data_IF_627759696265
#
_entry.id   IF_627759696265
#
_cell.length_a   1.000
_cell.length_b   1.000
_cell.length_c   1.000
_cell.angle_alpha   90.00
_cell.angle_beta   90.00
_cell.angle_gamma   90.00
#
_symmetry.space_group_name_H-M   'P 1'
#
loop_
_entity.id
_entity.type
_entity.pdbx_description
1 polymer ?
#
# COMPACT_ATOMS: atom_id res chain seq x y z
N UNK A 1 -10.24 -2.60 7.98
CA UNK A 1 -10.21 -1.56 6.47
C UNK A 1 -9.24 -2.41 5.39
N UNK A 2 -10.21 -1.86 4.06
CA UNK A 2 -10.10 -2.65 3.07
C UNK A 2 -8.71 -2.10 1.85
N UNK A 3 -7.72 -2.49 1.89
CA UNK A 3 -6.56 -1.98 0.95
C UNK A 3 -6.30 -3.48 -0.36
N UNK A 4 -5.50 -2.58 -1.58
CA UNK A 4 -5.16 -2.92 -2.05
C UNK A 4 -3.57 -3.76 -1.63
N UNK A 5 -3.73 -5.30 -1.99
CA UNK A 5 -2.40 -5.88 -1.96
C UNK A 5 -1.31 -5.91 -3.35
N UNK A 6 -0.08 -5.58 -3.31
CA UNK A 6 0.97 -5.47 -4.37
C UNK A 6 2.05 -6.26 -4.31
N UNK A 7 2.79 -6.75 -5.00
CA UNK A 7 3.93 -7.08 -5.25
C UNK A 7 4.95 -6.38 -4.45
N UNK A 8 6.09 -6.87 -4.21
CA UNK A 8 7.77 -5.86 -3.54
C UNK A 8 8.11 -5.27 -4.43
N UNK A 9 8.01 -5.97 -5.73
CA UNK A 9 8.58 -5.64 -6.71
C UNK A 9 7.96 -4.21 -7.56
N UNK A 10 6.69 -4.75 -7.15
CA UNK A 10 5.61 -3.63 -7.57
C UNK A 10 5.37 -2.20 -6.85
N UNK A 11 5.55 -2.22 -5.22
CA UNK A 11 5.76 -1.21 -4.42
C UNK A 11 6.97 -0.74 -4.38
N UNK A 12 8.35 -1.43 -4.89
CA UNK A 12 9.59 -0.88 -5.22
C UNK A 12 9.50 0.41 -6.67
N UNK A 13 8.88 -0.20 -7.34
CA UNK A 13 8.59 0.86 -8.59
C UNK A 13 7.71 2.15 -8.36
N UNK A 14 6.29 2.05 -7.50
CA UNK A 14 5.65 2.90 -7.04
C UNK A 14 6.45 3.64 -6.04
N UNK A 15 6.68 3.12 -5.19
CA UNK A 15 7.22 4.54 -4.13
C UNK A 15 7.88 6.03 -4.88
N UNK A 16 6.73 6.81 -4.60
CA UNK A 16 7.49 8.38 -4.92
C UNK A 16 7.06 8.58 -6.05
N UNK A 17 6.54 7.91 -7.34
CA UNK A 17 6.02 8.20 -8.13
C UNK A 17 4.57 8.82 -7.86
N UNK A 18 4.53 9.84 -9.07
CA UNK A 18 3.10 10.65 -8.84
C UNK A 18 1.93 9.92 -10.12
N UNK A 19 1.08 9.67 -9.29
CA UNK A 19 -0.16 9.07 -9.93
C UNK A 19 -1.66 10.42 -10.34
N UNK A 20 -1.27 11.41 -9.72
CA UNK A 20 -1.71 12.91 -9.49
C UNK A 20 -1.95 13.62 -9.42
N UNK A 21 -1.77 15.15 -10.26
CA UNK A 21 -1.01 16.29 -9.41
C UNK A 21 -0.74 16.60 -8.35
N UNK A 22 0.53 16.57 -7.52
CA UNK A 22 0.55 16.08 -6.35
C UNK A 22 0.15 15.31 -5.19
N UNK A 23 -0.17 14.32 -5.76
CA UNK A 23 -0.41 12.77 -5.17
C UNK A 23 0.18 11.78 -5.96
N UNK A 24 1.54 11.31 -4.69
CA UNK A 24 2.46 9.74 -5.05
C UNK A 24 1.48 8.60 -3.95
N UNK A 25 1.97 7.78 -4.49
CA UNK A 25 1.74 6.18 -4.39
C UNK A 25 2.93 6.38 -3.07
N UNK A 26 2.34 5.48 -2.09
CA UNK A 26 2.88 5.35 -0.66
C UNK A 26 2.69 3.82 -0.13
N UNK A 27 3.19 3.10 -1.02
CA UNK A 27 3.06 1.67 -0.79
C UNK A 27 3.83 1.71 0.66
N UNK A 28 3.11 0.91 1.53
CA UNK A 28 3.66 0.27 3.13
C UNK A 28 3.54 -1.09 3.04
N UNK A 29 4.10 -1.36 4.29
CA UNK A 29 3.71 -2.87 4.59
C UNK A 29 3.07 -2.81 6.04
N UNK A 30 2.27 -4.24 6.05
CA UNK A 30 1.53 -4.11 7.06
C UNK A 30 2.04 -4.94 7.69
N UNK A 31 1.05 -5.96 9.13
CA UNK A 31 2.16 -6.60 10.43
C UNK A 31 2.45 -8.19 9.51
N UNK A 32 1.70 -8.69 8.52
CA UNK A 32 1.64 -10.10 7.79
C UNK A 32 2.94 -9.91 6.95
N UNK A 33 3.90 -9.04 6.56
CA UNK A 33 4.37 -8.44 5.70
C UNK A 33 3.74 -8.56 4.28
N UNK A 34 2.76 -8.23 3.94
CA UNK A 34 1.89 -7.85 2.30
C UNK A 34 2.45 -6.28 2.26
N UNK A 35 2.63 -5.75 0.94
CA UNK A 35 2.83 -4.33 0.69
C UNK A 35 1.43 -4.48 0.22
N UNK A 36 1.05 -3.12 0.59
CA UNK A 36 -0.22 -2.55 -0.33
C UNK A 36 -0.57 -1.07 -0.53
N UNK A 37 -1.03 -0.67 -0.54
CA UNK A 37 -1.36 0.46 -1.42
C UNK A 37 -3.19 0.53 -0.88
N UNK A 38 -3.38 2.06 -0.63
CA UNK A 38 -5.06 2.27 -0.60
C UNK A 38 -5.75 2.15 -1.65
N UNK A 39 -7.09 1.93 -1.70
CA UNK A 39 -7.89 1.50 -2.67
C UNK A 39 -8.29 2.78 -3.62
N UNK A 40 -7.87 3.71 -3.26
CA UNK A 40 -7.42 4.90 -3.96
C UNK A 40 -6.97 5.21 -4.84
N UNK A 41 -5.12 4.83 -4.47
CA UNK A 41 -4.45 4.65 -5.08
C UNK A 41 -4.28 3.55 -6.16
N UNK A 42 -5.07 2.38 -6.01
CA UNK A 42 -5.09 1.25 -6.70
C UNK A 42 -5.82 1.60 -7.97
N UNK A 43 -7.25 2.80 -8.05
CA UNK A 43 -7.86 3.14 -8.99
C UNK A 43 -7.02 3.61 -10.51
N UNK A 44 -5.57 4.48 -10.32
CA UNK A 44 -5.07 4.98 -10.34
C UNK A 44 -3.91 3.77 -10.84
N UNK A 45 -4.34 2.64 -10.78
CA UNK A 45 -2.99 2.04 -11.54
C UNK A 45 -4.01 0.95 -12.25
N UNK A 46 -3.27 0.66 -13.36
CA UNK A 46 -3.17 -0.37 -14.57
C UNK A 46 -2.67 -1.69 -13.80
N UNK A 47 -3.42 -2.13 -13.03
CA UNK A 47 -3.19 -3.44 -12.92
C UNK A 47 -4.40 -4.32 -12.53
N UNK A 48 -3.83 -5.74 -13.62
CA UNK A 48 -4.41 -7.15 -13.94
C UNK A 48 -4.85 -7.63 -12.63
N UNK A 49 -3.93 -7.54 -11.52
CA UNK A 49 -3.71 -8.40 -10.53
C UNK A 49 -4.13 -7.54 -9.07
N UNK A 50 -4.73 -6.72 -8.92
CA UNK A 50 -5.14 -6.52 -7.23
C UNK A 50 -5.53 -7.38 -6.37
N UNK A 51 -5.29 -7.93 -5.46
CA UNK A 51 -6.18 -8.76 -4.48
C UNK A 51 -5.96 -7.82 -3.13
N UNK A 52 -7.44 -7.63 -3.00
CA UNK A 52 -8.07 -7.12 -1.97
C UNK A 52 -8.17 -7.75 -0.65
N UNK A 53 -7.41 -7.26 0.28
CA UNK A 53 -7.31 -7.61 1.67
C UNK A 53 -7.95 -6.66 2.53
N UNK A 54 -7.89 -7.39 4.18
CA UNK A 54 -8.29 -6.65 5.36
C UNK A 54 -6.45 -6.31 5.90
N UNK A 55 -6.63 -5.03 5.72
CA UNK A 55 -5.43 -4.29 6.26
C UNK A 55 -4.94 -4.44 7.77
N UNK A 56 -3.68 -5.23 7.88
CA UNK A 56 -3.43 -5.64 9.76
C UNK A 56 -2.62 -4.27 9.93
N UNK A 57 -2.75 -3.51 10.73
CA UNK A 57 -1.83 -2.60 11.49
C UNK A 57 -0.48 -2.85 11.40
N UNK A 58 0.29 -2.36 11.39
CA UNK A 58 1.76 -2.40 12.35
C UNK A 58 1.39 -1.88 13.66
N UNK A 59 1.42 -3.41 14.47
CA UNK A 59 1.23 -3.16 16.24
C UNK A 59 2.41 -1.68 16.51
N UNK A 60 2.49 -0.74 16.61
CA UNK A 60 3.78 -0.01 17.27
C UNK A 60 3.05 -0.26 18.83
N UNK A 61 3.94 -0.43 19.38
CA UNK A 61 3.86 -0.69 20.73
C UNK A 61 4.01 0.62 21.62
N UNK A 62 3.00 1.10 21.60
CA UNK A 62 2.89 2.41 22.61
C UNK A 62 3.45 2.56 23.91
N UNK A 63 3.91 1.84 24.06
CA UNK A 63 4.40 0.78 25.60
C UNK A 63 6.25 1.78 25.37
N UNK A 64 6.39 2.52 24.81
CA UNK A 64 7.75 3.17 24.89
C UNK A 64 8.02 4.72 24.66
N UNK A 65 6.99 5.66 25.29
CA UNK A 65 6.80 6.61 25.62
C UNK A 65 6.72 7.47 26.63
#
# INVERSE_FOLDING_TARGET
MLVAKITAEKASELVGQEYQSGAKFSPVQDNQGNWIVSLVEAQYMSISDIEVIEFEPLEIDESEI
#
